data_IF_328864682836
#
_entry.id   IF_328864682836
#
_cell.length_a   1.000
_cell.length_b   1.000
_cell.length_c   1.000
_cell.angle_alpha   90.00
_cell.angle_beta   90.00
_cell.angle_gamma   90.00
#
_symmetry.space_group_name_H-M   'P 1'
#
loop_
_entity.id
_entity.type
_entity.pdbx_description
1 polymer ?
#
# COMPACT_ATOMS: atom_id res chain seq x y z
N UNK A 1 24.20 17.34 1.61
CA UNK A 1 24.10 16.27 2.27
C UNK A 1 24.19 15.29 1.75
N UNK A 2 24.63 13.96 2.41
CA UNK A 2 24.41 12.49 1.22
C UNK A 2 23.35 12.20 1.40
N UNK A 3 22.55 12.50 0.59
CA UNK A 3 21.26 11.71 0.05
C UNK A 3 19.99 11.54 0.57
N UNK A 4 19.96 12.82 1.63
CA UNK A 4 18.29 12.96 2.04
C UNK A 4 17.89 13.25 0.92
N UNK A 5 17.96 13.70 0.18
CA UNK A 5 16.99 14.01 -1.52
C UNK A 5 16.81 12.47 -2.35
N UNK A 6 17.09 11.84 -1.75
CA UNK A 6 16.57 10.77 -2.31
C UNK A 6 15.15 10.15 -1.56
N UNK A 7 15.14 10.74 -0.30
CA UNK A 7 14.01 9.80 0.54
C UNK A 7 12.85 10.20 0.10
N UNK A 8 12.17 11.27 -0.56
CA UNK A 8 11.03 11.20 -1.19
C UNK A 8 11.07 10.61 -1.84
N UNK A 9 11.90 10.46 -3.23
CA UNK A 9 12.38 9.56 -4.26
C UNK A 9 11.98 8.02 -3.79
N UNK A 10 12.51 7.51 -2.85
CA UNK A 10 12.41 6.15 -2.12
C UNK A 10 10.92 5.87 -1.93
N UNK A 11 10.62 6.12 -1.35
CA UNK A 11 8.64 6.90 -0.08
C UNK A 11 7.62 7.06 -1.16
N UNK A 12 8.33 7.55 -2.42
CA UNK A 12 7.29 7.36 -3.85
C UNK A 12 7.34 6.51 -4.32
N UNK A 13 8.53 5.03 -4.14
CA UNK A 13 8.47 3.80 -4.59
C UNK A 13 7.85 3.09 -3.99
N UNK A 14 8.06 2.92 -2.33
CA UNK A 14 7.04 2.53 -1.10
C UNK A 14 5.87 2.78 -1.73
N UNK A 15 5.28 3.69 -2.11
CA UNK A 15 3.48 4.51 -2.08
C UNK A 15 2.81 3.57 -3.07
N UNK A 16 4.23 3.61 -4.66
CA UNK A 16 3.73 2.77 -5.77
C UNK A 16 3.43 1.18 -5.72
N UNK A 17 4.46 0.80 -4.93
CA UNK A 17 4.54 -0.83 -4.06
C UNK A 17 2.97 -1.29 -3.83
N UNK A 18 3.11 -0.49 -2.72
CA UNK A 18 1.80 -0.56 -1.67
C UNK A 18 0.29 -0.85 -2.42
N UNK A 19 -0.19 0.49 -3.94
CA UNK A 19 -0.75 0.51 -4.26
C UNK A 19 -0.95 -1.12 -5.58
N UNK A 20 0.43 -1.12 -5.75
CA UNK A 20 0.66 -2.44 -6.63
C UNK A 20 0.27 -4.02 -5.92
N UNK A 21 0.38 -3.68 -4.53
CA UNK A 21 0.37 -4.94 -3.99
C UNK A 21 -1.32 -5.18 -3.37
N UNK A 22 -1.64 -4.10 -2.86
CA UNK A 22 -3.32 -3.90 -2.24
C UNK A 22 -4.31 -4.54 -4.11
N UNK A 23 -3.38 -4.01 -5.08
CA UNK A 23 -4.75 -3.86 -6.06
C UNK A 23 -4.46 -5.98 -6.21
N UNK A 24 -3.14 -6.48 -6.75
CA UNK A 24 -2.57 -7.62 -6.94
C UNK A 24 -3.70 -8.40 -5.57
N UNK A 25 -3.29 -8.22 -4.24
CA UNK A 25 -3.77 -9.08 -3.36
C UNK A 25 -5.57 -8.68 -3.08
N UNK A 26 -6.06 -7.71 -3.53
CA UNK A 26 -7.52 -8.16 -3.43
C UNK A 26 -8.02 -8.35 -4.32
N UNK A 27 -7.33 -8.95 -5.78
CA UNK A 27 -8.02 -9.60 -6.89
C UNK A 27 -7.48 -11.37 -6.69
N UNK A 28 -6.45 -11.66 -5.53
CA UNK A 28 -6.41 -12.99 -5.75
C UNK A 28 -7.70 -13.06 -4.67
N UNK A 29 -8.17 -12.12 -3.42
CA UNK A 29 -8.83 -12.50 -2.30
C UNK A 29 -10.23 -12.71 -3.04
N UNK A 30 -10.79 -11.84 -3.81
CA UNK A 30 -11.71 -12.06 -4.48
C UNK A 30 -11.96 -13.75 -5.51
N UNK A 31 -10.86 -13.94 -5.99
CA UNK A 31 -10.57 -15.06 -7.00
C UNK A 31 -10.81 -16.14 -5.32
N UNK A 32 -10.53 -16.20 -5.03
CA UNK A 32 -10.43 -17.31 -4.05
C UNK A 32 -11.73 -17.30 -3.32
N UNK A 33 -12.54 -15.89 -2.99
CA UNK A 33 -14.03 -15.94 -2.16
C UNK A 33 -15.04 -16.95 -3.55
N UNK A 34 -14.69 -16.02 -4.91
CA UNK A 34 -15.78 -16.57 -5.83
C UNK A 34 -15.16 -18.05 -6.04
N UNK A 35 -13.94 -19.00 -5.57
CA UNK A 35 -14.20 -20.10 -6.06
C UNK A 35 -14.13 -21.28 -4.39
N UNK A 36 -15.00 -20.43 -3.58
CA UNK A 36 -15.75 -21.32 -2.42
C UNK A 36 -14.89 -21.19 -0.81
N UNK A 37 -13.76 -20.46 -1.09
CA UNK A 37 -12.80 -19.97 -0.22
C UNK A 37 -13.31 -18.84 0.83
N UNK A 38 -14.46 -17.76 1.13
CA UNK A 38 -14.88 -16.93 1.41
C UNK A 38 -13.97 -16.65 2.91
N UNK A 39 -13.87 -17.30 4.11
CA UNK A 39 -13.63 -17.65 5.13
C UNK A 39 -11.88 -16.72 4.62
N UNK A 40 -10.98 -17.85 3.46
CA UNK A 40 -9.76 -17.17 3.59
C UNK A 40 -9.79 -15.64 2.58
N UNK A 41 -11.02 -15.36 1.18
CA UNK A 41 -11.21 -14.15 1.33
C UNK A 41 -11.43 -12.89 1.99
N UNK A 42 -11.93 -13.12 3.55
CA UNK A 42 -12.59 -12.34 4.28
C UNK A 42 -11.20 -12.20 5.32
N UNK A 43 -10.60 -13.28 5.73
CA UNK A 43 -8.92 -12.96 6.45
C UNK A 43 -7.84 -12.02 5.51
N UNK A 44 -7.63 -12.72 4.32
CA UNK A 44 -6.63 -11.36 3.18
C UNK A 44 -7.63 -10.00 3.11
N UNK A 45 -8.77 -9.72 3.59
CA UNK A 45 -9.09 -8.29 3.38
C UNK A 45 -8.60 -7.66 4.72
N UNK A 46 -8.74 -8.58 5.52
CA UNK A 46 -9.01 -8.15 7.33
C UNK A 46 -7.64 -7.74 7.38
N UNK A 47 -6.28 -8.04 6.58
CA UNK A 47 -5.05 -8.56 6.41
C UNK A 47 -4.95 -6.81 5.61
N UNK A 48 -5.65 -6.74 4.63
CA UNK A 48 -5.38 -5.49 2.89
C UNK A 48 -5.66 -4.15 4.19
N UNK A 49 -6.52 -4.83 5.06
CA UNK A 49 -6.50 -3.06 6.04
C UNK A 49 -5.46 -2.50 6.58
N UNK A 50 -4.65 -3.41 6.62
CA UNK A 50 -2.95 -2.78 6.97
C UNK A 50 -2.72 -2.16 5.71
N UNK A 51 -2.45 -2.76 4.73
CA UNK A 51 -1.57 -1.96 3.69
C UNK A 51 -2.55 -1.12 3.04
N UNK A 52 -3.44 -0.87 3.24
CA UNK A 52 -4.19 0.99 3.06
C UNK A 52 -3.71 1.80 4.05
N UNK A 53 -3.47 1.42 5.47
CA UNK A 53 -3.07 2.30 6.31
C UNK A 53 -2.17 2.61 6.23
N UNK A 54 -1.05 2.17 5.94
CA UNK A 54 0.53 1.82 5.64
C UNK A 54 0.83 3.08 4.46
N UNK A 55 -0.28 2.78 2.97
CA UNK A 55 -0.27 3.59 2.18
C UNK A 55 -0.75 4.98 2.27
N UNK A 56 -1.88 5.03 3.09
CA UNK A 56 -2.28 6.56 3.19
C UNK A 56 -1.17 7.35 4.19
N UNK A 57 -0.89 6.71 5.32
CA UNK A 57 0.38 6.80 5.95
C UNK A 57 1.88 7.47 4.95
N UNK A 58 1.98 6.60 4.35
CA UNK A 58 3.55 7.15 3.22
C UNK A 58 2.99 8.38 2.31
N UNK A 59 2.09 8.22 1.65
CA UNK A 59 1.63 9.47 0.80
C UNK A 59 0.98 10.96 1.85
N UNK A 60 0.56 10.78 3.07
CA UNK A 60 0.56 11.81 3.58
C UNK A 60 2.01 12.34 3.99
N UNK A 61 3.28 11.34 4.59
CA UNK A 61 4.80 11.82 4.76
C UNK A 61 5.12 12.55 3.45
N UNK A 62 4.99 11.59 2.30
CA UNK A 62 5.39 12.29 1.38
C UNK A 62 4.53 14.00 0.62
N UNK A 63 3.14 14.09 0.78
CA UNK A 63 3.01 15.46 1.18
C UNK A 63 3.61 16.77 2.20
N UNK A 64 3.91 16.19 2.83
CA UNK A 64 4.59 16.85 3.79
C UNK A 64 6.05 16.91 3.66
N UNK A 65 7.09 16.04 3.16
CA UNK A 65 8.14 16.07 2.51
C UNK A 65 8.66 16.79 1.30
N UNK A 66 7.08 17.16 0.28
CA UNK A 66 6.98 17.89 -0.84
C UNK A 66 6.80 19.09 -0.87
N UNK A 67 6.04 19.86 0.38
CA UNK A 67 5.68 21.10 0.60
C UNK A 67 6.94 22.01 0.72
N UNK A 68 7.14 23.14 -0.16
CA UNK A 68 7.89 23.99 -0.38
C UNK A 68 8.17 24.78 0.93
N UNK A 69 9.04 25.56 1.55
CA UNK A 69 9.43 26.11 2.77
C UNK A 69 8.79 27.87 2.29
#
# INVERSE_FOLDING_TARGET
MPNTDLLPSLLSKLYENQLALEAAILELSNWVGQHGSAEVADNVRGALFTIGHNEEFIKMTLAVLQTPE
#
